data_IF_456395743146
#
_entry.id   IF_456395743146
#
_cell.length_a   1.000
_cell.length_b   1.000
_cell.length_c   1.000
_cell.angle_alpha   90.00
_cell.angle_beta   90.00
_cell.angle_gamma   90.00
#
_symmetry.space_group_name_H-M   'P 1'
#
loop_
_entity.id
_entity.type
_entity.pdbx_description
1 polymer ?
#
# COMPACT_ATOMS: atom_id res chain seq x y z
N UNK A 1 16.00 30.19 -1.32
CA UNK A 1 14.99 31.23 -2.79
C UNK A 1 13.84 30.65 -3.24
N UNK A 2 13.41 31.21 -4.51
CA UNK A 2 12.14 30.26 -4.85
C UNK A 2 12.07 29.69 -5.73
N UNK A 3 10.64 28.78 -5.96
CA UNK A 3 10.79 27.72 -6.95
C UNK A 3 9.85 27.83 -7.39
N UNK A 4 9.57 27.73 -8.81
CA UNK A 4 7.63 27.20 -8.92
C UNK A 4 8.03 26.28 -10.20
N UNK A 5 6.70 25.29 -10.51
CA UNK A 5 6.52 24.84 -11.78
C UNK A 5 4.91 24.83 -11.90
N UNK A 6 4.75 24.64 -13.74
CA UNK A 6 3.04 24.61 -13.64
C UNK A 6 3.20 23.39 -14.96
N UNK A 7 1.95 22.74 -14.94
CA UNK A 7 1.82 21.63 -15.91
C UNK A 7 0.50 21.43 -16.52
N UNK A 8 0.57 21.06 -17.33
CA UNK A 8 -1.28 21.26 -17.66
C UNK A 8 -1.20 19.91 -18.46
N UNK A 9 -2.19 18.82 -18.35
CA UNK A 9 -2.19 18.07 -19.48
C UNK A 9 -3.49 17.58 -19.69
N UNK A 10 -4.03 17.47 -21.15
CA UNK A 10 -5.38 17.04 -20.83
C UNK A 10 -5.19 16.16 -21.78
N UNK A 11 -6.53 15.24 -21.48
CA UNK A 11 -6.93 13.94 -21.94
C UNK A 11 -8.27 13.70 -22.72
N UNK A 12 -8.13 13.31 -23.90
CA UNK A 12 -9.40 12.80 -25.23
C UNK A 12 -9.80 11.73 -24.38
N UNK A 13 -11.37 11.98 -24.91
CA UNK A 13 -12.21 10.93 -24.84
C UNK A 13 -11.74 9.48 -24.79
N UNK A 14 -11.77 8.06 -24.29
CA UNK A 14 -11.18 6.91 -24.72
C UNK A 14 -12.76 5.94 -24.42
N UNK A 15 -12.83 5.14 -24.97
CA UNK A 15 -13.69 4.03 -25.32
C UNK A 15 -13.17 2.41 -25.36
N UNK A 16 -13.77 1.81 -24.65
CA UNK A 16 -13.18 0.66 -24.68
C UNK A 16 -14.64 -0.41 -24.15
N UNK A 17 -14.53 -1.09 -24.45
CA UNK A 17 -15.48 -2.92 -24.71
C UNK A 17 -15.34 -3.16 -23.46
N UNK A 18 -15.96 -3.53 -22.39
CA UNK A 18 -16.18 -4.36 -21.60
C UNK A 18 -17.12 -5.43 -21.64
N UNK A 19 -17.54 -6.86 -20.87
CA UNK A 19 -18.14 -7.32 -20.96
C UNK A 19 -18.60 -7.44 -19.20
N UNK A 20 -20.40 -7.23 -19.30
CA UNK A 20 -20.86 -7.06 -17.61
C UNK A 20 -20.99 -8.25 -17.30
N UNK A 21 -21.07 -8.41 -15.81
CA UNK A 21 -21.49 -9.46 -14.84
C UNK A 21 -22.05 -10.77 -15.57
N UNK A 22 -23.78 -10.55 -16.29
CA UNK A 22 -23.70 -11.49 -17.35
C UNK A 22 -23.29 -12.26 -18.75
N UNK A 23 -22.17 -11.53 -19.06
CA UNK A 23 -21.36 -12.04 -20.54
C UNK A 23 -21.73 -10.79 -21.75
N UNK A 24 -22.42 -9.54 -21.52
CA UNK A 24 -22.83 -8.84 -22.00
C UNK A 24 -21.73 -7.86 -22.72
N UNK A 25 -21.53 -7.56 -24.18
CA UNK A 25 -20.64 -6.42 -24.68
C UNK A 25 -21.04 -4.59 -23.90
N UNK A 26 -20.52 -4.36 -23.18
CA UNK A 26 -21.04 -3.02 -23.36
C UNK A 26 -19.53 -2.33 -23.39
N UNK A 27 -20.13 -0.72 -24.49
CA UNK A 27 -18.72 0.22 -24.67
C UNK A 27 -18.98 0.93 -23.18
N UNK A 28 -17.52 1.35 -22.71
CA UNK A 28 -17.42 2.30 -21.94
C UNK A 28 -17.05 3.61 -22.25
N UNK A 29 -17.48 4.58 -22.47
CA UNK A 29 -16.57 5.82 -22.46
C UNK A 29 -16.61 6.49 -21.81
N UNK A 30 -15.33 6.74 -21.27
CA UNK A 30 -14.51 7.82 -20.41
C UNK A 30 -14.19 9.51 -20.58
N UNK A 31 -14.95 9.94 -20.67
CA UNK A 31 -14.83 11.41 -21.41
C UNK A 31 -13.48 12.20 -20.74
N UNK A 32 -12.90 12.53 -21.53
CA UNK A 32 -11.88 13.56 -20.87
C UNK A 32 -11.61 14.50 -20.38
N UNK A 33 -10.50 14.81 -19.37
CA UNK A 33 -10.26 15.67 -18.46
C UNK A 33 -9.47 16.19 -18.97
N UNK A 34 -8.92 17.49 -18.43
CA UNK A 34 -8.18 18.64 -17.93
C UNK A 34 -7.42 18.94 -16.77
N UNK A 35 -6.60 18.99 -16.85
CA UNK A 35 -5.53 18.76 -15.54
C UNK A 35 -4.96 19.98 -15.44
N UNK A 36 -4.83 21.05 -14.14
CA UNK A 36 -3.88 21.51 -14.10
C UNK A 36 -3.07 21.35 -13.36
N UNK A 37 -1.87 21.92 -12.58
CA UNK A 37 -1.37 22.12 -11.45
C UNK A 37 -0.50 23.14 -11.51
N UNK A 38 -0.55 23.84 -10.28
CA UNK A 38 0.03 24.75 -9.89
C UNK A 38 1.41 24.59 -8.33
N UNK A 39 2.91 24.81 -8.56
CA UNK A 39 3.25 24.90 -7.43
C UNK A 39 4.41 25.97 -7.10
N UNK A 40 4.10 26.39 -6.08
CA UNK A 40 5.01 27.59 -5.42
C UNK A 40 5.77 27.03 -4.12
N UNK A 41 7.21 27.41 -4.40
CA UNK A 41 8.12 26.72 -2.96
C UNK A 41 8.97 28.04 -2.80
N UNK A 42 9.12 28.70 -1.50
CA UNK A 42 10.50 29.73 -0.71
C UNK A 42 10.57 28.73 0.05
N UNK A 43 11.89 28.56 -0.07
CA UNK A 43 13.25 27.78 0.76
C UNK A 43 14.12 28.93 1.23
N UNK A 44 14.84 28.90 2.40
CA UNK A 44 15.58 29.65 3.37
C UNK A 44 16.86 28.41 3.71
N UNK A 45 17.58 29.05 4.09
CA UNK A 45 18.69 27.83 4.24
C UNK A 45 19.44 28.53 4.68
N UNK A 46 19.64 29.16 6.19
CA UNK A 46 21.19 29.44 6.63
C UNK A 46 21.33 28.78 7.92
N UNK A 47 21.54 29.42 9.10
CA UNK A 47 21.77 27.90 10.42
C UNK A 47 20.00 27.50 10.50
N UNK A 48 19.20 27.92 10.36
CA UNK A 48 17.47 27.00 10.11
C UNK A 48 17.07 27.25 8.92
N UNK A 49 16.32 26.01 8.54
CA UNK A 49 15.80 25.89 7.70
C UNK A 49 14.46 26.32 7.64
N UNK A 50 13.88 27.24 6.21
CA UNK A 50 12.50 27.41 6.63
C UNK A 50 12.33 27.30 5.04
N UNK A 51 11.14 26.54 4.86
CA UNK A 51 9.81 26.11 3.49
C UNK A 51 8.78 26.81 3.41
N UNK A 52 8.34 27.32 2.67
CA UNK A 52 6.98 27.63 2.48
C UNK A 52 6.54 27.65 1.26
N UNK A 53 5.52 26.38 1.18
CA UNK A 53 4.87 26.09 -0.30
C UNK A 53 3.56 26.13 -0.18
N UNK A 54 2.91 26.58 -1.69
CA UNK A 54 1.88 26.36 -1.97
C UNK A 54 1.71 25.45 -3.45
N UNK A 55 0.86 24.59 -3.18
CA UNK A 55 0.22 23.83 -4.45
C UNK A 55 -0.89 23.48 -4.41
N UNK A 56 -1.39 24.01 -6.01
CA UNK A 56 -2.94 24.35 -6.27
C UNK A 56 -3.37 23.08 -7.96
N UNK A 57 -4.55 22.68 -7.58
CA UNK A 57 -4.82 21.53 -8.20
C UNK A 57 -5.85 21.41 -9.17
N UNK A 58 -6.22 21.53 -10.13
CA UNK A 58 -7.39 21.54 -10.72
C UNK A 58 -7.93 20.33 -12.42
N UNK A 59 -9.02 20.20 -11.62
CA UNK A 59 -9.65 18.95 -12.53
C UNK A 59 -10.91 19.23 -12.91
N UNK A 60 -11.30 19.53 -14.67
CA UNK A 60 -11.91 20.07 -15.18
C UNK A 60 -12.50 18.90 -16.38
N UNK A 61 -13.88 17.67 -15.95
CA UNK A 61 -14.32 17.11 -16.76
C UNK A 61 -15.61 17.37 -16.86
N UNK A 62 -16.40 16.72 -17.75
CA UNK A 62 -18.01 16.77 -18.20
C UNK A 62 -18.55 16.70 -17.18
N UNK A 63 -18.31 15.81 -15.60
CA UNK A 63 -19.47 15.31 -15.33
C UNK A 63 -19.35 16.44 -13.85
N UNK A 64 -18.12 16.98 -13.46
CA UNK A 64 -18.18 17.69 -12.32
C UNK A 64 -16.24 18.31 -12.60
N UNK A 65 -16.36 19.57 -11.67
CA UNK A 65 -15.13 20.10 -11.72
C UNK A 65 -14.37 19.69 -9.92
N UNK A 66 -12.81 19.89 -9.98
CA UNK A 66 -12.03 19.23 -8.91
C UNK A 66 -11.49 20.18 -8.68
N UNK A 67 -11.01 21.22 -6.96
CA UNK A 67 -9.49 21.68 -7.02
C UNK A 67 -9.26 21.41 -5.85
N UNK A 68 -7.96 21.60 -5.79
CA UNK A 68 -7.23 21.32 -4.35
C UNK A 68 -6.29 22.18 -4.27
N UNK A 69 -6.06 22.88 -3.14
CA UNK A 69 -5.29 24.10 -2.52
C UNK A 69 -4.92 23.34 -1.26
N UNK A 70 -3.35 23.48 -1.26
CA UNK A 70 -2.72 23.15 0.06
C UNK A 70 -1.56 24.21 0.03
N UNK A 71 -1.55 24.47 1.44
CA UNK A 71 -0.31 25.18 2.01
C UNK A 71 0.69 24.39 2.65
N UNK A 72 2.25 24.74 2.89
CA UNK A 72 3.00 23.60 3.39
C UNK A 72 3.92 24.70 4.31
N UNK A 73 4.47 24.23 5.31
CA UNK A 73 5.07 24.91 6.33
C UNK A 73 6.45 23.85 6.79
N UNK A 74 7.95 23.97 6.33
CA UNK A 74 8.65 23.28 6.69
C UNK A 74 10.07 24.22 7.52
N UNK A 75 9.91 23.94 8.60
CA UNK A 75 10.78 24.19 9.40
C UNK A 75 11.88 23.20 10.64
N UNK A 76 13.33 23.55 10.38
CA UNK A 76 14.05 22.63 10.92
C UNK A 76 15.13 23.61 11.35
N UNK A 77 15.48 23.34 12.78
CA UNK A 77 16.93 23.83 13.29
C UNK A 77 17.85 22.93 12.58
N UNK A 78 18.99 23.81 12.33
CA UNK A 78 20.37 23.39 11.62
C UNK A 78 21.19 22.29 12.58
N UNK A 79 21.24 22.25 13.14
CA UNK A 79 21.59 21.37 14.38
C UNK A 79 20.59 19.94 14.03
N UNK A 80 19.64 20.22 13.62
CA UNK A 80 19.20 18.60 13.40
C UNK A 80 17.69 18.21 14.41
N UNK A 81 18.21 19.28 15.64
CA UNK A 81 17.68 18.84 17.30
C UNK A 81 16.25 18.98 17.18
N UNK A 82 15.66 19.66 16.20
CA UNK A 82 14.39 19.81 16.06
C UNK A 82 13.68 20.04 14.94
N UNK A 83 12.47 19.60 14.47
CA UNK A 83 11.34 20.18 13.38
C UNK A 83 10.38 19.93 13.54
N UNK A 84 9.27 20.63 12.34
CA UNK A 84 7.94 20.93 12.07
C UNK A 84 7.63 21.16 10.87
N UNK A 85 6.89 19.97 10.24
CA UNK A 85 6.23 20.03 9.06
C UNK A 85 4.55 20.05 9.13
N UNK A 86 4.08 21.05 8.64
CA UNK A 86 2.55 21.44 8.69
C UNK A 86 2.03 21.51 7.23
N UNK A 87 1.42 20.61 6.87
CA UNK A 87 0.67 20.87 5.69
C UNK A 87 -1.01 21.11 6.02
N UNK A 88 -1.79 22.14 5.33
CA UNK A 88 -3.06 22.69 5.16
C UNK A 88 -3.33 22.58 4.41
N UNK A 89 -4.98 21.83 3.88
CA UNK A 89 -5.52 21.48 2.41
C UNK A 89 -7.10 21.64 2.61
N UNK A 90 -7.36 22.52 1.33
CA UNK A 90 -8.80 22.74 0.80
C UNK A 90 -9.14 21.90 -0.25
N UNK A 91 -9.68 21.20 -0.38
CA UNK A 91 -10.43 20.57 -1.69
C UNK A 91 -12.44 21.45 -2.05
N UNK A 92 -12.08 21.22 -3.16
CA UNK A 92 -13.81 21.49 -3.70
C UNK A 92 -13.98 19.91 -4.68
N UNK A 93 -14.92 19.84 -4.34
CA UNK A 93 -15.26 18.86 -5.47
C UNK A 93 -16.81 18.75 -5.82
N UNK A 94 -17.36 19.43 -6.82
CA UNK A 94 -18.35 19.77 -7.80
C UNK A 94 -19.45 20.46 -6.48
N UNK A 95 -18.41 21.22 -5.96
CA UNK A 95 -19.43 22.64 -4.97
C UNK A 95 -19.32 21.99 -3.80
N UNK A 96 -18.49 20.47 -3.45
CA UNK A 96 -18.63 20.42 -2.09
C UNK A 96 -17.43 20.77 -1.26
N UNK A 97 -16.95 21.79 -0.41
CA UNK A 97 -16.04 22.13 0.14
C UNK A 97 -15.90 21.64 1.15
N UNK A 98 -14.42 20.77 1.45
CA UNK A 98 -13.68 20.02 2.13
C UNK A 98 -12.74 20.66 3.15
N UNK A 99 -11.99 20.30 4.01
CA UNK A 99 -10.88 21.07 5.02
C UNK A 99 -9.54 19.83 5.39
N UNK A 100 -8.48 19.86 5.87
CA UNK A 100 -7.90 19.04 6.62
C UNK A 100 -6.59 19.05 6.96
N UNK A 101 -5.64 18.75 7.22
CA UNK A 101 -4.59 19.10 7.54
C UNK A 101 -3.57 18.29 8.62
N UNK A 102 -2.46 18.00 8.43
CA UNK A 102 -1.24 17.21 9.13
C UNK A 102 -0.28 18.35 9.94
N UNK A 103 0.29 17.76 10.80
CA UNK A 103 1.19 18.45 11.65
C UNK A 103 1.63 17.05 12.12
N UNK A 104 3.36 17.67 11.91
CA UNK A 104 4.35 16.46 12.38
C UNK A 104 5.64 17.39 13.31
N UNK A 105 5.99 16.72 14.48
CA UNK A 105 6.93 17.51 15.13
C UNK A 105 7.92 16.42 15.43
N UNK A 106 9.57 16.70 15.06
CA UNK A 106 10.31 16.08 15.65
C UNK A 106 11.53 16.67 16.40
N UNK A 107 11.92 15.84 17.42
CA UNK A 107 12.67 16.20 18.36
C UNK A 107 13.78 14.83 18.58
N UNK A 108 14.84 14.81 18.35
CA UNK A 108 16.22 14.81 18.61
C UNK A 108 16.82 14.68 20.03
N UNK A 109 16.43 14.13 21.06
CA UNK A 109 17.28 14.02 22.25
C UNK A 109 18.68 13.95 22.07
N UNK A 110 18.72 13.02 21.21
CA UNK A 110 20.12 12.28 21.07
C UNK A 110 20.58 11.84 19.90
N UNK A 111 21.71 11.50 19.06
CA UNK A 111 21.86 10.93 17.80
C UNK A 111 21.65 9.49 17.96
N UNK A 112 20.84 8.55 19.20
CA UNK A 112 20.08 7.27 19.42
C UNK A 112 18.95 7.23 19.83
N UNK A 113 18.25 8.72 20.15
CA UNK A 113 16.86 8.72 20.45
C UNK A 113 16.07 9.70 19.57
N UNK A 114 15.09 9.83 19.28
CA UNK A 114 13.91 10.87 18.53
C UNK A 114 12.70 10.04 18.60
N UNK A 115 12.10 11.74 18.71
CA UNK A 115 10.89 11.87 19.18
C UNK A 115 10.13 11.90 18.18
N UNK A 116 8.99 11.58 17.45
CA UNK A 116 8.18 12.26 16.16
C UNK A 116 6.40 12.19 16.89
N UNK A 117 5.74 13.36 16.66
CA UNK A 117 4.15 13.32 17.17
C UNK A 117 3.67 13.73 16.14
N UNK A 118 2.73 12.83 15.62
CA UNK A 118 2.04 13.02 14.12
C UNK A 118 0.54 13.46 15.00
N UNK A 119 0.08 14.48 13.96
CA UNK A 119 -1.34 14.83 14.23
C UNK A 119 -1.77 14.99 12.52
N UNK A 120 -3.19 14.42 12.63
CA UNK A 120 -3.94 14.55 11.61
C UNK A 120 -5.16 14.77 11.90
N UNK A 121 -5.91 16.00 10.87
CA UNK A 121 -7.16 16.31 10.85
C UNK A 121 -7.66 16.35 9.34
N UNK A 122 -9.05 15.67 9.09
CA UNK A 122 -9.54 15.56 7.51
C UNK A 122 -11.48 15.67 8.13
N UNK A 123 -12.04 16.32 7.61
CA UNK A 123 -13.27 16.42 7.49
C UNK A 123 -13.93 15.47 6.60
N UNK A 124 -15.62 15.39 6.73
CA UNK A 124 -15.84 14.05 5.93
C UNK A 124 -16.16 14.82 4.16
N UNK A 125 -15.92 15.83 4.02
CA UNK A 125 -16.02 16.37 3.05
C UNK A 125 -14.56 16.38 2.22
N UNK A 126 -13.63 16.54 2.69
CA UNK A 126 -12.51 16.30 1.60
C UNK A 126 -11.83 15.68 1.26
N UNK A 127 -11.84 15.77 -0.33
CA UNK A 127 -11.36 14.63 -1.41
C UNK A 127 -10.37 15.28 -1.93
N UNK A 128 -9.31 14.74 -2.48
CA UNK A 128 -8.13 14.95 -2.94
C UNK A 128 -7.70 13.74 -3.78
N UNK A 129 -8.56 13.22 -4.58
CA UNK A 129 -8.31 11.90 -4.79
C UNK A 129 -8.28 11.82 -6.61
N UNK A 130 -8.82 13.28 -6.76
CA UNK A 130 -8.72 13.28 -8.49
C UNK A 130 -7.03 13.45 -9.11
N UNK A 131 -6.60 14.24 -8.58
CA UNK A 131 -5.00 14.21 -8.48
C UNK A 131 -3.86 13.89 -7.03
N UNK A 132 -4.45 13.37 -6.40
CA UNK A 132 -3.73 12.92 -5.42
C UNK A 132 -4.34 11.59 -4.65
N UNK A 133 -3.96 11.24 -3.07
CA UNK A 133 -4.43 10.27 -2.40
C UNK A 133 -4.33 10.72 -1.37
N UNK A 134 -5.78 10.28 -0.60
CA UNK A 134 -6.73 10.13 0.82
C UNK A 134 -7.05 8.81 1.12
N UNK A 135 -6.61 7.94 1.83
CA UNK A 135 -7.12 6.61 2.12
C UNK A 135 -8.02 6.90 2.79
N UNK A 136 -8.36 8.10 3.68
CA UNK A 136 -9.47 8.01 4.69
C UNK A 136 -9.70 9.67 5.13
N UNK A 137 -11.16 10.11 4.83
CA UNK A 137 -11.38 11.56 5.20
C UNK A 137 -12.21 10.86 6.17
N UNK A 138 -12.81 12.02 7.47
CA UNK A 138 -13.94 12.33 8.30
C UNK A 138 -13.04 11.53 9.63
N UNK A 139 -12.19 11.72 10.16
CA UNK A 139 -11.29 11.35 11.02
C UNK A 139 -10.45 12.28 11.71
N UNK A 140 -10.26 12.63 12.77
CA UNK A 140 -8.68 13.03 13.56
C UNK A 140 -7.71 11.67 14.38
N UNK A 141 -6.82 12.67 14.16
CA UNK A 141 -6.16 11.53 15.03
C UNK A 141 -4.25 12.12 15.09
N UNK A 142 -3.61 10.90 15.99
CA UNK A 142 -2.37 11.33 15.84
C UNK A 142 -1.37 10.29 16.41
N UNK A 143 -0.05 10.03 16.80
CA UNK A 143 0.82 9.01 16.69
C UNK A 143 1.38 9.27 17.18
N UNK A 144 2.26 8.78 18.37
CA UNK A 144 3.75 9.34 18.98
C UNK A 144 4.41 8.38 18.96
N UNK A 145 5.98 8.43 18.09
CA UNK A 145 6.74 7.57 17.87
C UNK A 145 7.93 7.92 18.70
N UNK A 146 8.23 7.17 19.01
CA UNK A 146 9.95 7.02 20.25
C UNK A 146 10.50 5.61 18.71
N UNK A 147 11.42 6.70 18.43
CA UNK A 147 12.85 6.01 17.93
C UNK A 147 14.00 5.81 18.37
N UNK A 148 14.75 4.44 18.58
CA UNK A 148 15.91 4.24 19.04
C UNK A 148 16.95 3.52 18.40
N UNK A 149 18.47 3.97 18.23
CA UNK A 149 19.43 3.45 17.50
C UNK A 149 20.50 3.30 18.44
N UNK A 150 21.38 2.54 18.29
CA UNK A 150 22.25 1.56 19.16
C UNK A 150 23.16 1.17 18.31
N UNK A 151 23.93 1.95 17.32
CA UNK A 151 25.19 1.24 16.12
C UNK A 151 26.33 0.75 16.74
N UNK A 152 26.62 0.75 18.18
CA UNK A 152 27.69 -0.21 18.97
C UNK A 152 27.66 -1.39 18.84
N UNK A 153 28.55 -1.93 18.66
CA UNK A 153 28.47 -3.26 18.57
C UNK A 153 28.33 -4.16 20.05
N UNK A 154 27.36 -5.27 19.90
CA UNK A 154 27.25 -5.88 21.30
C UNK A 154 28.06 -7.21 21.19
N UNK A 155 28.32 -8.22 22.21
CA UNK A 155 28.53 -9.61 22.20
C UNK A 155 27.99 -10.14 20.97
N UNK A 156 27.11 -10.53 20.73
CA UNK A 156 25.75 -10.57 19.39
C UNK A 156 25.77 -9.80 18.50
N UNK A 157 25.46 -8.70 18.48
CA UNK A 157 25.03 -8.04 17.50
C UNK A 157 26.40 -6.27 16.94
N UNK A 158 25.82 -6.72 15.71
CA UNK A 158 26.88 -4.74 15.42
C UNK A 158 25.74 -3.76 15.51
N UNK A 159 24.74 -3.57 15.12
CA UNK A 159 23.66 -2.51 15.47
C UNK A 159 21.97 -3.50 16.06
N UNK A 160 21.34 -2.45 16.76
CA UNK A 160 20.21 -2.67 16.64
C UNK A 160 19.51 -1.23 16.55
N UNK A 161 18.07 -0.92 15.90
CA UNK A 161 17.43 0.22 15.68
C UNK A 161 15.69 -0.03 16.27
N UNK A 162 15.35 0.46 16.98
CA UNK A 162 13.55 0.47 16.85
C UNK A 162 12.96 1.49 16.87
N UNK A 163 11.64 1.41 16.86
CA UNK A 163 10.52 2.26 16.95
C UNK A 163 9.61 1.57 17.82
N UNK A 164 9.00 2.61 19.02
CA UNK A 164 7.33 2.43 19.89
C UNK A 164 6.31 3.65 19.09
N UNK A 165 5.59 2.79 18.56
CA UNK A 165 4.51 4.04 18.03
C UNK A 165 3.30 3.34 19.58
N UNK A 166 3.00 4.35 19.33
CA UNK A 166 0.84 4.67 20.15
C UNK A 166 0.39 5.54 19.27
N UNK A 167 -0.77 5.19 18.49
CA UNK A 167 -1.81 5.35 17.57
C UNK A 167 -2.97 5.53 18.46
N UNK A 168 -3.92 6.85 18.02
CA UNK A 168 -4.85 6.83 18.02
C UNK A 168 -5.56 7.89 17.21
N UNK A 169 -6.80 6.82 16.47
CA UNK A 169 -7.70 7.67 15.75
C UNK A 169 -9.14 7.43 15.90
N UNK A 170 -10.04 8.41 15.66
CA UNK A 170 -11.50 8.67 15.81
C UNK A 170 -12.04 9.43 14.68
N UNK A 171 -13.62 8.77 13.98
CA UNK A 171 -14.23 9.25 13.10
C UNK A 171 -15.08 10.69 13.63
N UNK A 172 -15.04 11.53 13.10
CA UNK A 172 -15.88 12.70 13.81
C UNK A 172 -16.60 12.83 13.77
N UNK A 173 -17.53 11.86 12.79
CA UNK A 173 -19.16 12.00 12.82
C UNK A 173 -19.98 11.50 13.85
N UNK A 174 -19.05 10.12 13.84
CA UNK A 174 -19.83 9.15 15.15
C UNK A 174 -18.94 9.07 16.58
N UNK A 175 -18.17 10.10 16.53
CA UNK A 175 -17.20 9.85 17.73
C UNK A 175 -16.58 8.44 18.38
N UNK A 176 -16.49 7.77 17.08
CA UNK A 176 -15.91 5.92 17.28
C UNK A 176 -14.55 6.07 17.45
N UNK A 177 -13.83 5.66 18.28
CA UNK A 177 -12.33 5.15 18.05
C UNK A 177 -12.37 4.13 16.59
N UNK A 178 -11.44 4.03 15.54
CA UNK A 178 -11.49 3.39 14.15
C UNK A 178 -10.17 2.93 14.16
N UNK A 179 -8.74 3.55 14.94
CA UNK A 179 -7.68 3.49 15.11
C UNK A 179 -6.55 3.21 15.69
N UNK A 180 -6.23 2.26 16.94
CA UNK A 180 -5.53 2.39 18.33
C UNK A 180 -4.83 1.25 18.27
N UNK A 181 -3.61 1.44 19.11
CA UNK A 181 -2.92 0.60 18.57
C UNK A 181 -1.04 1.29 20.04
N UNK A 182 -0.57 0.02 20.09
CA UNK A 182 0.75 -0.09 20.67
C UNK A 182 1.53 -0.90 19.72
N UNK A 183 2.45 -0.25 18.91
CA UNK A 183 3.57 -1.56 18.03
C UNK A 183 4.59 -1.53 18.50
N UNK A 184 5.46 -1.99 18.41
CA UNK A 184 6.90 -2.24 18.71
C UNK A 184 7.73 -3.09 17.87
N UNK A 185 8.46 -2.19 17.35
CA UNK A 185 9.53 -2.94 15.83
C UNK A 185 11.02 -2.59 15.57
N UNK A 186 11.66 -3.76 15.43
CA UNK A 186 12.90 -3.65 16.06
C UNK A 186 13.97 -4.17 14.53
N UNK A 187 14.85 -3.84 14.48
CA UNK A 187 16.02 -4.50 13.69
C UNK A 187 17.35 -4.63 14.36
N UNK A 188 17.70 -5.72 14.21
CA UNK A 188 19.26 -6.62 14.94
C UNK A 188 19.82 -6.75 13.87
N UNK A 189 20.74 -6.42 13.33
CA UNK A 189 22.21 -6.56 12.78
C UNK A 189 23.27 -7.47 13.43
N UNK A 190 22.92 -9.03 12.90
CA UNK A 190 23.84 -9.58 13.98
C UNK A 190 25.52 -9.35 13.16
N UNK A 191 26.29 -10.08 13.85
CA UNK A 191 27.31 -10.32 13.24
C UNK A 191 27.63 -11.78 11.91
N UNK A 192 28.43 -11.21 11.03
CA UNK A 192 28.11 -11.95 9.66
C UNK A 192 26.98 -10.91 8.97
N UNK A 193 26.08 -9.65 9.25
CA UNK A 193 25.49 -8.86 8.72
C UNK A 193 24.28 -9.59 8.44
N UNK A 194 23.64 -10.32 9.19
CA UNK A 194 22.80 -11.24 9.33
C UNK A 194 21.08 -9.84 9.86
N UNK A 195 20.25 -9.95 9.37
CA UNK A 195 19.07 -9.09 9.87
C UNK A 195 17.91 -9.86 10.77
N UNK A 196 17.84 -9.72 11.83
CA UNK A 196 16.48 -9.74 12.21
C UNK A 196 15.56 -8.85 12.57
N UNK A 197 14.73 -9.11 12.03
CA UNK A 197 13.33 -7.93 11.99
C UNK A 197 12.27 -8.47 12.84
N UNK A 198 12.14 -7.74 13.91
CA UNK A 198 10.92 -8.06 14.63
C UNK A 198 9.76 -7.31 15.08
N UNK A 199 8.33 -7.88 14.62
CA UNK A 199 7.28 -6.44 14.97
C UNK A 199 6.09 -7.21 16.11
N UNK A 200 5.96 -6.66 16.73
CA UNK A 200 4.92 -6.75 17.69
C UNK A 200 3.91 -5.27 18.26
N UNK A 201 2.71 -5.93 17.84
CA UNK A 201 1.74 -4.92 17.96
C UNK A 201 0.58 -5.54 18.99
N UNK A 202 -0.30 -4.65 20.04
CA UNK A 202 -1.56 -4.87 20.47
C UNK A 202 -2.44 -3.77 20.01
N UNK A 203 -3.74 -4.48 19.26
CA UNK A 203 -4.37 -3.59 18.88
C UNK A 203 -5.97 -3.34 19.62
N UNK A 204 -6.39 -3.05 20.75
CA UNK A 204 -7.25 -2.71 21.39
C UNK A 204 -8.74 -2.56 20.01
N UNK A 205 -9.56 -3.44 20.85
CA UNK A 205 -11.01 -3.18 20.33
C UNK A 205 -11.36 -1.66 20.06
N UNK A 206 -11.76 -1.82 18.25
CA UNK A 206 -11.88 -0.35 17.92
C UNK A 206 -13.51 -0.77 16.68
N UNK A 207 -13.50 0.24 16.17
CA UNK A 207 -14.80 0.31 15.17
C UNK A 207 -14.30 0.17 14.16
N UNK A 208 -14.94 -0.32 13.16
CA UNK A 208 -14.46 -0.94 11.57
C UNK A 208 -15.70 0.06 11.16
N UNK A 209 -15.76 1.21 10.45
CA UNK A 209 -16.56 1.74 9.70
C UNK A 209 -16.47 2.10 8.50
N UNK A 210 -15.38 0.97 7.54
CA UNK A 210 -15.60 1.38 6.20
C UNK A 210 -15.60 0.04 5.46
N UNK A 211 -15.21 -0.97 6.16
CA UNK A 211 -15.78 -2.46 4.86
C UNK A 211 -17.18 -2.70 5.06
N UNK A 212 -18.04 -2.19 5.73
CA UNK A 212 -19.61 -2.22 5.41
C UNK A 212 -20.12 -1.22 4.26
N UNK A 213 -19.43 -0.42 3.57
CA UNK A 213 -18.96 0.73 2.47
C UNK A 213 -20.46 1.22 2.69
N UNK A 214 -19.94 2.14 4.00
CA UNK A 214 -21.47 2.81 4.04
C UNK A 214 -22.79 2.42 5.06
N UNK A 215 -22.39 0.90 5.06
CA UNK A 215 -23.83 0.22 5.74
C UNK A 215 -23.55 0.37 7.10
N UNK A 216 -23.21 0.93 7.97
CA UNK A 216 -22.88 1.04 9.67
C UNK A 216 -21.47 0.41 9.54
N UNK A 217 -21.34 0.16 11.24
CA UNK A 217 -19.82 0.34 11.89
C UNK A 217 -19.77 -1.16 12.65
N UNK A 218 -18.96 -1.37 13.00
CA UNK A 218 -18.93 -2.80 14.39
C UNK A 218 -17.84 -2.76 15.12
N UNK A 219 -18.00 -3.01 15.96
CA UNK A 219 -16.52 -3.16 16.94
C UNK A 219 -16.47 -4.89 16.58
N UNK A 220 -14.72 -4.62 16.87
CA UNK A 220 -13.79 -5.83 16.55
C UNK A 220 -13.58 -6.30 18.05
N UNK A 221 -12.56 -6.99 17.86
CA UNK A 221 -12.32 -7.53 19.55
C UNK A 221 -10.85 -6.99 19.27
N UNK A 222 -9.92 -6.97 20.61
CA UNK A 222 -8.98 -7.09 20.75
C UNK A 222 -7.96 -8.18 19.99
N UNK A 223 -7.21 -7.20 19.22
CA UNK A 223 -6.02 -8.40 18.89
C UNK A 223 -4.51 -8.25 18.71
N UNK A 224 -3.56 -8.98 18.57
CA UNK A 224 -2.41 -8.99 18.24
C UNK A 224 -1.50 -9.00 17.46
N UNK A 225 -0.94 -8.53 17.06
CA UNK A 225 -0.06 -8.84 15.42
C UNK A 225 1.37 -9.13 15.91
N UNK A 226 1.68 -10.15 15.46
CA UNK A 226 3.21 -10.87 15.43
C UNK A 226 3.88 -11.06 14.17
N UNK A 227 5.08 -10.27 14.21
CA UNK A 227 5.68 -10.95 12.91
C UNK A 227 7.71 -11.12 13.26
N UNK A 228 8.14 -11.68 13.15
CA UNK A 228 9.35 -11.81 13.02
C UNK A 228 10.38 -12.44 11.54
N UNK A 229 11.05 -11.72 11.18
CA UNK A 229 11.49 -12.12 9.76
C UNK A 229 13.25 -11.92 10.03
N UNK A 230 14.05 -12.75 9.47
CA UNK A 230 15.47 -13.15 9.91
C UNK A 230 15.76 -13.79 7.90
N UNK A 231 16.48 -12.53 7.73
CA UNK A 231 17.60 -12.58 6.39
C UNK A 231 18.75 -12.61 6.41
N UNK A 232 19.96 -13.60 5.74
CA UNK A 232 21.16 -13.32 5.36
C UNK A 232 21.70 -12.21 4.87
N UNK A 233 22.95 -11.87 4.87
CA UNK A 233 23.77 -10.84 4.11
C UNK A 233 23.48 -10.29 2.40
N UNK A 234 22.87 -9.79 2.46
CA UNK A 234 22.42 -9.39 1.24
C UNK A 234 23.75 -9.12 0.00
N UNK A 235 24.99 -8.70 0.60
CA UNK A 235 25.86 -8.90 -0.64
C UNK A 235 26.78 -10.21 -1.25
N UNK A 236 26.01 -10.78 -0.50
CA UNK A 236 26.55 -12.58 -0.77
C UNK A 236 25.77 -12.82 -2.42
N UNK A 237 26.37 -13.66 -2.63
CA UNK A 237 25.65 -14.15 -4.51
C UNK A 237 24.66 -14.73 -4.22
N UNK A 238 24.55 -15.31 -3.32
CA UNK A 238 23.49 -16.23 -2.78
C UNK A 238 22.88 -15.38 -1.08
N UNK A 239 21.63 -15.05 -1.26
CA UNK A 239 20.91 -14.54 -0.24
C UNK A 239 19.73 -15.67 0.19
N UNK A 240 19.06 -15.54 1.62
CA UNK A 240 17.89 -16.05 1.75
C UNK A 240 17.39 -15.48 2.92
N UNK A 241 15.61 -15.16 2.50
CA UNK A 241 14.66 -14.78 3.81
C UNK A 241 13.68 -15.30 4.16
N UNK A 242 13.77 -15.21 5.56
CA UNK A 242 12.33 -16.20 5.83
C UNK A 242 11.47 -15.18 6.82
N UNK A 243 10.44 -15.37 6.78
CA UNK A 243 9.45 -14.79 7.79
C UNK A 243 8.33 -15.71 8.49
N UNK A 244 7.73 -15.15 10.06
CA UNK A 244 6.59 -15.84 10.34
C UNK A 244 6.31 -15.21 10.80
N UNK A 245 4.88 -15.15 10.98
CA UNK A 245 3.80 -14.18 11.03
C UNK A 245 2.34 -14.61 11.82
N UNK A 246 1.94 -13.77 13.12
CA UNK A 246 0.82 -14.25 13.38
C UNK A 246 -0.60 -12.53 13.62
N UNK A 247 -1.51 -12.73 13.15
CA UNK A 247 -2.42 -11.81 13.23
C UNK A 247 -3.90 -12.03 14.36
N UNK A 248 -4.09 -11.66 14.26
CA UNK A 248 -5.60 -11.91 15.02
C UNK A 248 -6.37 -11.12 14.43
N UNK A 249 -7.61 -11.84 13.49
CA UNK A 249 -9.07 -11.24 12.66
C UNK A 249 -9.93 -10.62 13.92
N UNK A 250 -10.53 -9.82 12.90
CA UNK A 250 -11.76 -8.66 13.78
C UNK A 250 -12.41 -9.71 14.76
N UNK A 251 -12.49 -10.97 14.67
CA UNK A 251 -13.41 -11.72 15.82
C UNK A 251 -12.66 -12.52 16.48
N UNK A 252 -11.11 -12.37 16.47
CA UNK A 252 -10.82 -12.55 17.64
C UNK A 252 -9.71 -14.36 16.86
N UNK A 253 -10.01 -14.65 16.13
CA UNK A 253 -9.34 -15.85 15.25
C UNK A 253 -7.75 -15.03 15.25
N UNK A 254 -7.22 -16.70 14.53
CA UNK A 254 -5.62 -16.09 13.73
C UNK A 254 -5.65 -16.86 12.68
N UNK A 255 -5.19 -15.12 11.63
CA UNK A 255 -3.93 -15.86 10.67
C UNK A 255 -2.80 -15.49 10.55
N UNK A 256 -2.69 -17.16 10.33
CA UNK A 256 -0.88 -17.39 10.43
C UNK A 256 0.01 -17.28 8.89
N UNK A 257 0.87 -16.78 8.97
CA UNK A 257 2.06 -16.12 7.58
C UNK A 257 3.04 -16.43 7.61
N UNK A 258 4.16 -17.19 6.50
CA UNK A 258 5.06 -17.64 6.23
C UNK A 258 5.47 -16.98 4.86
N UNK A 259 6.56 -16.80 4.94
CA UNK A 259 7.19 -15.89 3.73
C UNK A 259 8.79 -16.73 3.35
N UNK A 260 8.88 -17.35 2.58
CA UNK A 260 10.83 -17.90 1.79
C UNK A 260 11.07 -17.23 0.93
N UNK A 261 12.66 -16.33 0.94
CA UNK A 261 12.69 -15.69 -0.21
C UNK A 261 14.08 -15.96 -0.71
N UNK A 262 14.37 -16.06 -1.93
CA UNK A 262 15.62 -16.37 -2.23
C UNK A 262 15.90 -15.26 -3.31
N UNK A 263 17.57 -14.81 -3.11
CA UNK A 263 18.35 -13.77 -4.54
C UNK A 263 19.25 -14.48 -4.37
N UNK A 264 19.18 -14.49 -5.83
CA UNK A 264 20.80 -15.22 -6.25
C UNK A 264 21.48 -14.49 -7.10
N UNK A 265 22.78 -13.97 -6.99
CA UNK A 265 23.43 -13.19 -8.14
C UNK A 265 24.37 -13.99 -8.51
N UNK A 266 23.66 -14.32 -9.99
CA UNK A 266 25.15 -16.03 -10.61
C UNK A 266 25.80 -15.33 -11.18
N UNK A 267 25.99 -14.16 -11.49
CA UNK A 267 27.41 -12.66 -12.49
C UNK A 267 27.04 -11.33 -11.77
N UNK A 268 27.81 -10.36 -12.07
CA UNK A 268 27.75 -9.23 -12.04
C UNK A 268 26.33 -8.56 -13.10
N UNK A 269 26.16 -9.73 -14.17
CA UNK A 269 25.15 -9.37 -15.27
C UNK A 269 23.79 -10.09 -14.45
N UNK A 270 24.01 -11.22 -13.88
CA UNK A 270 22.71 -11.86 -13.63
C UNK A 270 22.31 -12.43 -12.68
N UNK A 271 21.06 -12.25 -11.64
CA UNK A 271 20.67 -12.54 -10.80
C UNK A 271 18.62 -12.32 -10.75
N UNK A 272 18.48 -13.17 -9.98
CA UNK A 272 17.29 -13.49 -9.84
C UNK A 272 16.84 -13.30 -8.48
N UNK A 273 15.49 -13.07 -7.72
CA UNK A 273 14.74 -13.13 -6.97
C UNK A 273 13.19 -14.29 -7.22
N UNK A 274 13.25 -15.55 -6.45
CA UNK A 274 12.21 -15.91 -5.78
C UNK A 274 11.96 -15.89 -4.46
N UNK A 275 10.31 -15.45 -4.31
CA UNK A 275 9.62 -15.30 -3.25
C UNK A 275 8.41 -16.92 -2.82
N UNK A 276 8.15 -16.63 -1.99
CA UNK A 276 7.14 -17.60 -1.65
C UNK A 276 6.43 -17.21 -0.19
N UNK A 277 4.83 -16.87 -0.39
CA UNK A 277 4.27 -16.36 0.71
C UNK A 277 2.48 -17.61 1.01
N UNK A 278 2.87 -17.53 2.05
CA UNK A 278 1.64 -18.65 2.21
C UNK A 278 0.65 -18.07 3.37
N UNK A 279 -0.46 -17.70 3.62
CA UNK A 279 -1.21 -17.80 4.39
C UNK A 279 -2.38 -18.24 4.56
N UNK A 280 -2.64 -19.01 6.26
CA UNK A 280 -3.66 -19.53 6.73
C UNK A 280 -5.12 -18.40 7.31
N UNK A 281 -5.49 -18.40 7.44
CA UNK A 281 -6.51 -17.42 7.58
C UNK A 281 -7.77 -18.49 8.05
N UNK A 282 -8.51 -17.70 9.77
CA UNK A 282 -9.02 -18.52 10.03
C UNK A 282 -9.96 -17.08 10.73
N UNK A 283 -11.26 -17.70 10.48
CA UNK A 283 -12.27 -16.29 10.68
C UNK A 283 -11.82 -14.96 9.96
N UNK A 284 -11.58 -15.02 8.87
CA UNK A 284 -11.24 -13.54 8.00
C UNK A 284 -12.64 -13.34 7.68
N UNK A 285 -13.16 -12.23 8.19
CA UNK A 285 -13.90 -10.98 7.83
C UNK A 285 -14.00 -10.67 6.32
N UNK A 286 -14.85 -11.18 5.88
CA UNK A 286 -15.50 -10.19 4.65
C UNK A 286 -16.76 -9.79 4.05
N UNK A 287 -16.81 -8.85 3.55
CA UNK A 287 -17.95 -8.00 3.14
C UNK A 287 -18.54 -8.37 1.71
N UNK A 288 -20.26 -8.98 1.92
CA UNK A 288 -20.77 -9.65 1.03
C UNK A 288 -22.29 -8.57 0.79
N UNK A 289 -21.98 -7.69 0.99
CA UNK A 289 -22.95 -6.44 0.17
C UNK A 289 -24.11 -6.25 1.65
N UNK A 290 -24.43 -4.98 1.34
CA UNK A 290 -25.73 -4.70 1.67
C UNK A 290 -24.89 -4.39 3.72
N UNK A 291 -25.62 -4.71 4.29
CA UNK A 291 -25.16 -5.10 5.97
C UNK A 291 -24.24 -6.58 6.09
N UNK A 292 -24.34 -7.15 5.12
CA UNK A 292 -23.82 -8.67 5.40
C UNK A 292 -22.58 -8.87 5.28
N UNK A 293 -21.80 -9.74 5.89
CA UNK A 293 -20.34 -10.87 6.18
C UNK A 293 -20.24 -11.85 6.60
N UNK A 294 -19.61 -12.32 5.70
CA UNK A 294 -18.63 -13.21 6.16
C UNK A 294 -17.99 -13.68 7.42
N UNK A 295 -17.21 -14.87 8.11
CA UNK A 295 -15.96 -15.22 8.47
C UNK A 295 -15.88 -16.53 7.50
N UNK A 296 -14.53 -16.42 6.76
CA UNK A 296 -14.00 -17.12 5.89
C UNK A 296 -12.48 -17.69 6.71
N UNK A 297 -12.35 -19.21 6.76
CA UNK A 297 -11.35 -19.79 6.69
C UNK A 297 -10.88 -20.18 5.32
N UNK A 298 -9.23 -19.62 4.94
CA UNK A 298 -8.81 -19.49 3.46
C UNK A 298 -7.49 -19.78 3.88
N UNK A 299 -7.16 -20.25 2.48
CA UNK A 299 -5.31 -20.39 1.99
C UNK A 299 -5.20 -19.06 1.32
N UNK A 300 -4.17 -18.65 1.37
CA UNK A 300 -3.42 -17.94 0.09
C UNK A 300 -1.56 -18.49 -0.04
N UNK A 301 -1.83 -18.24 -1.29
CA UNK A 301 -0.55 -18.88 -1.62
C UNK A 301 -0.40 -17.77 -3.01
N UNK A 302 1.26 -17.06 -2.64
CA UNK A 302 1.50 -16.05 -4.09
C UNK A 302 2.93 -16.59 -4.03
N UNK A 303 3.61 -17.19 -5.09
CA UNK A 303 5.18 -17.33 -5.94
C UNK A 303 5.13 -16.08 -6.45
N UNK A 304 6.37 -15.45 -5.99
CA UNK A 304 6.85 -14.32 -7.45
C UNK A 304 8.37 -14.90 -7.73
N UNK A 305 8.80 -14.48 -9.02
CA UNK A 305 9.89 -14.44 -9.41
C UNK A 305 10.42 -13.41 -10.31
N UNK A 306 11.36 -12.88 -10.02
CA UNK A 306 12.04 -11.96 -10.53
C UNK A 306 13.55 -12.19 -11.41
N UNK A 307 13.42 -11.57 -12.59
CA UNK A 307 15.05 -11.73 -13.28
C UNK A 307 15.40 -10.71 -13.77
N UNK A 308 16.47 -10.36 -13.95
CA UNK A 308 17.15 -9.10 -14.47
C UNK A 308 18.61 -10.37 -14.99
N UNK A 309 18.59 -9.74 -16.32
CA UNK A 309 19.99 -10.24 -17.40
C UNK A 309 20.34 -9.00 -18.04
N UNK A 310 21.19 -8.72 -17.95
CA UNK A 310 22.40 -7.78 -18.50
C UNK A 310 22.91 -8.99 -20.14
N UNK A 311 22.61 -9.20 -21.17
CA UNK A 311 23.33 -9.75 -22.40
C UNK A 311 24.39 -8.52 -22.32
N UNK A 312 24.54 -7.52 -22.54
CA UNK A 312 25.47 -6.86 -22.41
C UNK A 312 25.20 -5.64 -21.87
N UNK A 313 26.15 -4.67 -21.99
CA UNK A 313 26.05 -3.44 -20.75
C UNK A 313 24.78 -2.35 -21.91
N UNK A 314 24.30 -2.64 -22.63
CA UNK A 314 23.51 -2.16 -23.67
C UNK A 314 22.40 -2.47 -23.53
N UNK A 315 22.02 -4.04 -23.24
CA UNK A 315 21.02 -4.65 -23.67
C UNK A 315 20.91 -5.54 -22.48
N UNK A 316 19.68 -5.61 -22.01
CA UNK A 316 18.87 -6.05 -20.56
C UNK A 316 17.57 -6.56 -20.91
N UNK A 317 16.91 -7.68 -20.46
CA UNK A 317 16.23 -8.51 -20.10
C UNK A 317 15.56 -8.34 -19.16
N UNK A 318 14.31 -7.82 -18.17
CA UNK A 318 13.44 -7.87 -17.18
C UNK A 318 12.70 -9.27 -17.31
N UNK A 319 12.28 -10.02 -16.73
CA UNK A 319 11.35 -11.06 -16.55
C UNK A 319 10.90 -10.88 -14.69
N UNK A 320 9.53 -10.84 -14.67
CA UNK A 320 8.65 -10.89 -13.37
C UNK A 320 7.28 -11.46 -13.81
N UNK A 321 7.12 -12.58 -12.72
CA UNK A 321 6.26 -13.41 -12.64
C UNK A 321 5.27 -12.70 -11.31
N UNK A 322 4.46 -12.64 -11.22
CA UNK A 322 3.58 -13.11 -9.89
C UNK A 322 2.04 -13.64 -9.97
N UNK A 323 2.07 -14.42 -9.13
CA UNK A 323 0.22 -14.95 -8.90
C UNK A 323 0.24 -15.14 -7.61
N UNK A 324 -1.08 -14.87 -6.96
CA UNK A 324 -1.65 -14.69 -6.30
C UNK A 324 -3.32 -15.74 -6.24
N UNK A 325 -3.21 -16.95 -5.54
CA UNK A 325 -4.26 -17.74 -5.49
C UNK A 325 -4.76 -17.81 -3.92
N UNK A 326 -5.97 -17.54 -3.73
CA UNK A 326 -6.80 -17.38 -2.91
C UNK A 326 -7.85 -18.58 -2.49
N UNK A 327 -8.26 -19.31 -2.07
CA UNK A 327 -9.46 -20.06 -1.43
C UNK A 327 -9.90 -20.36 -0.28
N UNK A 328 -11.52 -19.42 -0.04
CA UNK A 328 -12.09 -19.01 0.62
C UNK A 328 -13.42 -19.80 1.57
N UNK A 329 -13.45 -20.64 2.10
CA UNK A 329 -14.64 -21.26 2.57
C UNK A 329 -15.54 -20.44 4.23
N UNK A 330 -16.87 -20.45 3.43
CA UNK A 330 -17.79 -19.61 4.60
C UNK A 330 -17.95 -20.31 5.47
N UNK A 331 -17.22 -19.91 7.27
CA UNK A 331 -17.55 -20.70 8.42
C UNK A 331 -18.93 -20.03 8.99
N UNK A 332 -19.26 -19.00 8.98
CA UNK A 332 -20.12 -18.31 9.05
C UNK A 332 -20.92 -17.26 8.71
N UNK A 333 -22.08 -16.71 8.73
CA UNK A 333 -22.60 -15.23 7.90
C UNK A 333 -22.34 -14.30 9.55
N UNK A 334 -22.43 -12.90 9.11
CA UNK A 334 -22.64 -12.13 10.15
C UNK A 334 -23.51 -11.14 9.58
N UNK A 335 -24.20 -9.97 10.54
CA UNK A 335 -24.66 -9.04 10.11
C UNK A 335 -24.22 -7.81 10.87
N UNK A 336 -23.74 -6.54 10.54
CA UNK A 336 -23.37 -5.20 11.05
C UNK A 336 -25.04 -5.01 11.92
N UNK A 337 -24.32 -4.86 13.44
CA UNK A 337 -25.68 -4.75 14.22
C UNK A 337 -26.78 -3.51 13.87
N UNK A 338 -27.44 -3.51 14.15
CA UNK A 338 -28.37 -2.03 14.00
C UNK A 338 -28.43 -1.06 15.24
N UNK A 339 -27.59 -1.16 16.48
CA UNK A 339 -26.85 -0.49 17.49
C UNK A 339 -25.70 -0.60 17.62
N UNK A 340 -24.78 -0.13 18.17
CA UNK A 340 -23.43 -0.04 18.29
C UNK A 340 -22.82 -1.66 19.20
N UNK A 341 -22.04 -2.14 18.29
CA UNK A 341 -21.44 -3.51 19.04
C UNK A 341 -20.69 -4.55 17.98
N UNK A 342 -20.52 -5.28 18.39
CA UNK A 342 -19.47 -6.28 17.60
C UNK A 342 -20.46 -6.79 16.45
N UNK A 343 -20.04 -7.56 15.44
CA UNK A 343 -21.05 -8.24 14.42
C UNK A 343 -21.74 -9.39 15.22
N UNK A 344 -23.11 -9.45 14.16
CA UNK A 344 -24.13 -10.25 14.98
C UNK A 344 -24.13 -11.56 14.12
N UNK A 345 -23.96 -12.57 14.85
CA UNK A 345 -24.86 -13.75 14.13
C UNK A 345 -25.71 -14.22 13.23
N UNK A 346 -25.98 -14.67 12.31
CA UNK A 346 -26.91 -14.60 11.22
C UNK A 346 -27.09 -16.68 11.21
N UNK A 347 -28.21 -16.78 11.60
CA UNK A 347 -28.79 -17.92 11.83
C UNK A 347 -29.60 -18.15 10.32
N UNK A 348 -29.23 -19.36 9.35
CA UNK A 348 -30.05 -19.55 8.08
C UNK A 348 -29.70 -18.86 6.81
N UNK A 349 -28.32 -18.48 6.87
CA UNK A 349 -28.37 -17.98 5.58
C UNK A 349 -28.42 -19.22 4.65
N UNK A 350 -28.60 -18.33 3.55
CA UNK A 350 -28.58 -19.00 2.17
C UNK A 350 -26.71 -19.86 2.09
N UNK A 351 -27.03 -21.16 1.88
CA UNK A 351 -25.48 -22.18 1.37
C UNK A 351 -24.34 -21.48 1.58
N UNK A 352 -23.19 -21.76 1.82
CA UNK A 352 -22.07 -21.24 1.42
C UNK A 352 -22.03 -20.36 0.41
N UNK A 353 -21.01 -19.15 0.99
CA UNK A 353 -20.69 -18.37 -0.02
C UNK A 353 -18.87 -18.28 -0.45
N UNK A 354 -18.87 -19.39 -0.51
CA UNK A 354 -17.08 -19.90 -1.18
C UNK A 354 -16.64 -19.17 -2.16
N UNK A 355 -15.27 -18.60 -2.26
CA UNK A 355 -14.90 -18.25 -3.31
C UNK A 355 -13.34 -18.75 -3.15
N UNK A 356 -13.10 -18.14 -4.86
CA UNK A 356 -11.36 -18.23 -5.14
C UNK A 356 -11.06 -17.31 -5.55
N UNK A 357 -10.33 -16.80 -5.59
CA UNK A 357 -9.27 -15.33 -6.34
C UNK A 357 -7.92 -16.15 -7.01
N UNK A 358 -7.64 -16.06 -8.25
CA UNK A 358 -6.64 -15.82 -9.17
C UNK A 358 -6.24 -14.63 -9.73
N UNK A 359 -5.04 -14.19 -9.30
CA UNK A 359 -4.85 -13.05 -9.76
C UNK A 359 -3.56 -13.51 -10.96
N UNK A 360 -2.89 -13.51 -11.73
CA UNK A 360 -1.46 -13.59 -12.40
C UNK A 360 -1.07 -12.59 -12.97
N UNK A 361 0.24 -11.51 -12.99
CA UNK A 361 0.76 -10.81 -13.48
C UNK A 361 2.11 -11.48 -14.43
N UNK A 362 2.45 -11.16 -15.32
CA UNK A 362 3.41 -11.55 -16.32
C UNK A 362 3.92 -10.66 -16.93
N UNK A 363 5.41 -10.16 -16.79
CA UNK A 363 5.93 -9.44 -17.95
C UNK A 363 7.30 -9.76 -18.03
N UNK A 364 7.48 -9.50 -19.53
CA UNK A 364 9.16 -9.52 -20.07
C UNK A 364 8.98 -8.25 -20.78
N UNK A 365 10.59 -7.89 -20.48
CA UNK A 365 10.44 -6.56 -20.82
C UNK A 365 12.27 -6.63 -21.42
N UNK A 366 12.30 -6.02 -22.52
CA UNK A 366 13.70 -5.86 -23.28
C UNK A 366 13.78 -4.52 -23.15
N UNK A 367 15.43 -4.28 -23.08
CA UNK A 367 15.43 -2.53 -23.11
C UNK A 367 16.93 -2.80 -24.12
N UNK A 368 17.39 -2.02 -25.05
CA UNK A 368 18.65 -2.00 -25.61
C UNK A 368 18.66 -0.37 -24.91
N UNK A 369 19.45 0.34 -24.89
CA UNK A 369 20.79 1.64 -25.03
C UNK A 369 21.06 1.82 -26.15
N UNK A 370 20.68 2.27 -27.11
CA UNK A 370 20.74 3.03 -28.76
C UNK A 370 21.86 3.72 -28.50
N UNK A 371 22.05 4.92 -27.40
CA UNK A 371 22.98 5.58 -27.19
C UNK A 371 22.53 6.06 -26.00
N UNK A 372 23.63 7.10 -25.29
CA UNK A 372 23.63 7.40 -23.87
C UNK A 372 21.90 8.46 -23.74
N UNK A 373 21.19 7.89 -22.87
CA UNK A 373 19.97 8.33 -22.66
C UNK A 373 18.79 8.01 -23.67
N UNK A 374 19.48 7.33 -24.36
CA UNK A 374 18.22 6.72 -25.73
C UNK A 374 18.56 5.37 -25.90
N UNK A 375 17.20 5.21 -25.30
CA UNK A 375 16.37 3.57 -25.44
C UNK A 375 15.15 3.07 -25.86
N UNK A 376 15.36 1.61 -26.28
CA UNK A 376 14.24 1.18 -27.22
C UNK A 376 13.71 0.19 -26.16
N UNK A 377 12.72 -0.09 -25.98
CA UNK A 377 11.77 -0.82 -25.15
C UNK A 377 11.11 -1.86 -26.07
N UNK A 378 10.27 -2.88 -26.02
CA UNK A 378 9.94 -3.79 -26.47
C UNK A 378 9.15 -4.65 -24.92
N UNK A 379 8.32 -4.34 -24.44
CA UNK A 379 7.90 -4.69 -23.24
C UNK A 379 5.97 -5.87 -23.49
N UNK A 380 6.28 -6.72 -24.07
CA UNK A 380 5.16 -7.67 -23.47
C UNK A 380 4.96 -7.77 -21.88
N UNK A 381 3.34 -7.55 -21.62
CA UNK A 381 2.54 -7.54 -20.31
C UNK A 381 1.55 -9.21 -20.89
N UNK A 382 1.09 -9.71 -19.68
CA UNK A 382 -0.16 -10.40 -19.61
C UNK A 382 -0.52 -11.12 -17.98
N UNK A 383 -1.83 -10.82 -18.37
CA UNK A 383 -2.38 -10.68 -16.80
C UNK A 383 -3.64 -11.24 -16.78
N UNK A 384 -4.36 -11.54 -15.84
CA UNK A 384 -5.37 -12.71 -15.85
C UNK A 384 -5.98 -12.05 -14.20
N UNK A 385 -7.14 -12.23 -13.92
CA UNK A 385 -8.22 -12.20 -12.93
C UNK A 385 -9.42 -12.98 -13.56
N UNK A 386 -9.19 -13.99 -12.72
CA UNK A 386 -10.14 -15.26 -12.91
C UNK A 386 -11.44 -14.72 -12.27
N UNK A 387 -12.79 -14.93 -12.59
CA UNK A 387 -14.19 -14.69 -11.53
C UNK A 387 -13.97 -16.02 -10.66
N UNK A 388 -14.59 -15.60 -9.49
CA UNK A 388 -14.30 -16.82 -8.93
C UNK A 388 -15.14 -17.91 -9.06
N UNK A 389 -14.30 -18.98 -8.94
CA UNK A 389 -14.97 -20.87 -9.00
C UNK A 389 -15.02 -21.72 -8.43
N UNK A 390 -14.71 -22.74 -8.36
CA UNK A 390 -15.08 -23.67 -7.06
C UNK A 390 -13.93 -24.59 -7.33
N UNK A 391 -12.00 -23.86 -8.27
CA UNK A 391 -11.38 -24.80 -8.18
C UNK A 391 -11.02 -25.96 -7.70
N UNK A 392 -11.06 -27.05 -7.72
CA UNK A 392 -10.52 -27.82 -6.43
C UNK A 392 -8.70 -27.52 -6.23
N UNK A 393 -7.86 -27.11 -7.25
CA UNK A 393 -6.92 -27.43 -6.80
C UNK A 393 -6.12 -26.16 -7.11
N UNK A 394 -4.97 -25.51 -6.26
CA UNK A 394 -4.38 -24.25 -6.91
C UNK A 394 -3.54 -24.38 -8.01
N UNK A 395 -2.88 -25.79 -8.85
CA UNK A 395 -2.44 -25.85 -9.57
C UNK A 395 -3.58 -25.71 -10.94
N UNK A 396 -4.93 -25.83 -10.92
CA UNK A 396 -5.49 -25.33 -11.72
C UNK A 396 -6.11 -23.86 -11.61
N UNK A 397 -5.88 -23.52 -10.53
CA UNK A 397 -6.43 -22.05 -10.69
C UNK A 397 -4.87 -21.02 -11.34
N UNK A 398 -3.83 -21.85 -11.40
CA UNK A 398 -2.86 -20.98 -11.56
C UNK A 398 -2.77 -21.50 -13.10
N UNK A 399 -3.22 -22.65 -13.83
CA UNK A 399 -3.22 -23.19 -15.02
C UNK A 399 -4.10 -22.28 -15.90
N UNK A 400 -5.31 -22.22 -15.48
CA UNK A 400 -6.49 -21.23 -15.90
C UNK A 400 -5.98 -19.96 -16.25
N UNK A 401 -5.05 -19.36 -15.32
CA UNK A 401 -4.72 -17.56 -15.60
C UNK A 401 -4.44 -17.60 -16.48
N UNK A 402 -3.36 -18.64 -16.89
CA UNK A 402 -2.17 -18.77 -17.96
C UNK A 402 -3.26 -19.01 -19.23
N UNK A 403 -4.25 -19.84 -19.74
CA UNK A 403 -5.14 -19.41 -20.32
C UNK A 403 -6.09 -18.73 -20.90
N UNK A 404 -6.97 -18.03 -20.21
CA UNK A 404 -7.57 -17.28 -20.27
C UNK A 404 -7.15 -15.04 -20.18
N UNK A 405 -6.18 -14.68 -20.55
CA UNK A 405 -5.40 -13.50 -20.17
C UNK A 405 -6.72 -12.60 -20.40
N UNK A 406 -6.96 -11.75 -19.32
CA UNK A 406 -7.54 -10.62 -19.60
C UNK A 406 -6.90 -9.23 -20.13
N UNK A 407 -5.47 -9.35 -20.06
CA UNK A 407 -4.86 -8.53 -20.60
C UNK A 407 -3.42 -9.43 -21.28
N UNK A 408 -3.49 -8.97 -22.65
CA UNK A 408 -2.40 -9.37 -23.16
C UNK A 408 -1.74 -8.68 -24.55
N UNK A 409 -0.75 -7.96 -24.18
CA UNK A 409 -0.18 -6.69 -24.80
C UNK A 409 0.92 -6.85 -24.98
N UNK A 410 1.86 -5.92 -25.94
CA UNK A 410 3.10 -6.10 -26.46
C UNK A 410 3.30 -4.28 -26.90
N UNK A 411 4.52 -3.78 -26.37
CA UNK A 411 4.43 -2.48 -26.12
C UNK A 411 5.50 -1.81 -26.44
N UNK A 412 5.82 -0.99 -27.49
CA UNK A 412 7.31 -0.77 -28.04
C UNK A 412 7.10 0.23 -27.96
N UNK A 413 8.59 1.40 -27.28
CA UNK A 413 8.66 3.11 -27.05
C UNK A 413 9.81 2.67 -27.16
N UNK A 414 10.15 3.71 -27.47
CA UNK A 414 11.25 4.61 -28.08
C UNK A 414 11.46 5.79 -26.72
N UNK A 415 12.74 5.93 -26.29
CA UNK A 415 12.69 7.46 -25.14
C UNK A 415 13.92 7.84 -25.89
N UNK A 416 13.69 8.63 -26.50
CA UNK A 416 14.98 10.38 -26.93
C UNK A 416 15.26 10.93 -26.19
N UNK A 417 16.37 11.46 -26.13
CA UNK A 417 16.58 12.86 -25.23
C UNK A 417 16.97 13.86 -26.21
N UNK A 418 16.35 14.89 -26.98
CA UNK A 418 16.85 16.16 -27.56
C UNK A 418 17.88 16.94 -26.64
N UNK A 419 18.74 17.40 -27.48
CA UNK A 419 19.98 18.61 -26.55
C UNK A 419 20.69 17.71 -25.97
N UNK A 420 22.17 17.86 -25.99
CA UNK A 420 23.31 17.46 -24.97
C UNK A 420 23.59 18.72 -24.30
#
# INVERSE_FOLDING_TARGET
GFRYGAMTAIEDEVSWRAMDALGRDQQIIDAGRDFSVLRLLYEHKDENRLGLGYLGTQVVGPRYEASVQGLDVHYGLGSGLFGVDMQLVQSDRAGETGRGGILDVRYAASSAIQHKFEFEYFDSKVNVNDLGFLRRNNYRGGQYLLSYAYPKPGRWFQATRGTLIFRHQENLTAGQVVDQGVFWRNTLVLKGRNTIRSAIAYLPSRYEDRNSRGNGAYKTSDRIWLNALWATDASRSLSFSTSIGGLQEDLGDWTLSLTAGVTARLSDSLYFDLDFAYKRRTGWVVYQGGREFGAFDAIDLQPSFDLNWFLAADHQIKFSFQWAGVKAYERQAYRVPSADGALQRRAGAAGPRDFTVSLLTTQVRYRWEIAPLTDFYVVYNRGNQLPPTEADAFGDLLSDAFQDPVVSSLVVKLRYRFGG
#
